data_IF_726126872659
#
_entry.id   IF_726126872659
#
_cell.length_a   1.000
_cell.length_b   1.000
_cell.length_c   1.000
_cell.angle_alpha   90.00
_cell.angle_beta   90.00
_cell.angle_gamma   90.00
#
_symmetry.space_group_name_H-M   'P 1'
#
loop_
_entity.id
_entity.type
_entity.pdbx_description
1 polymer ?
#
# COMPACT_ATOMS: atom_id res chain seq x y z
N UNK A 1 -15.53 -30.06 32.97
CA UNK A 1 -14.05 -28.71 32.52
C UNK A 1 -13.11 -29.41 31.11
N UNK A 2 -13.93 -29.47 29.74
CA UNK A 2 -13.54 -30.51 28.73
C UNK A 2 -13.09 -29.54 27.63
N UNK A 3 -12.48 -29.87 26.97
CA UNK A 3 -12.84 -29.93 25.26
C UNK A 3 -13.77 -29.48 24.41
N UNK A 4 -14.18 -28.04 24.78
CA UNK A 4 -14.93 -27.38 23.72
C UNK A 4 -14.78 -26.02 23.60
N UNK A 5 -13.45 -25.67 23.83
CA UNK A 5 -12.99 -23.98 23.43
C UNK A 5 -11.90 -23.67 22.86
N UNK A 6 -11.32 -24.43 22.78
CA UNK A 6 -9.85 -23.90 21.68
C UNK A 6 -10.03 -24.15 20.39
N UNK A 7 -10.97 -23.86 19.21
CA UNK A 7 -11.41 -24.52 18.60
C UNK A 7 -12.27 -23.05 17.41
N UNK A 8 -12.15 -22.03 17.98
CA UNK A 8 -12.60 -20.99 17.63
C UNK A 8 -12.02 -20.11 17.58
N UNK A 9 -11.06 -19.30 17.30
CA UNK A 9 -9.79 -18.23 17.01
C UNK A 9 -8.97 -18.28 16.32
N UNK A 10 -8.55 -19.67 15.34
CA UNK A 10 -7.68 -19.59 13.69
C UNK A 10 -8.05 -19.12 12.76
N UNK A 11 -9.30 -18.52 12.56
CA UNK A 11 -9.89 -18.08 11.34
C UNK A 11 -9.57 -16.56 10.95
N UNK A 12 -9.35 -15.76 10.22
CA UNK A 12 -9.23 -14.59 10.34
C UNK A 12 -7.62 -14.24 10.21
N UNK A 13 -6.63 -14.93 9.52
CA UNK A 13 -5.70 -14.36 8.60
C UNK A 13 -6.50 -14.17 7.49
N UNK A 14 -6.04 -13.24 7.15
CA UNK A 14 -6.84 -12.30 5.49
C UNK A 14 -8.31 -12.94 5.43
N UNK A 15 -9.27 -12.33 5.95
CA UNK A 15 -10.63 -11.96 5.13
C UNK A 15 -10.21 -11.75 3.67
N UNK A 16 -10.06 -12.44 2.86
CA UNK A 16 -9.80 -12.32 1.26
C UNK A 16 -11.52 -11.94 0.83
N UNK A 17 -11.50 -10.63 1.07
CA UNK A 17 -12.93 -9.84 0.72
C UNK A 17 -11.83 -9.65 -0.89
N UNK A 18 -12.73 -9.58 -1.61
CA UNK A 18 -12.39 -9.72 -3.20
C UNK A 18 -11.96 -8.99 -3.92
N UNK A 19 -10.58 -8.69 -3.32
CA UNK A 19 -9.60 -7.77 -4.47
C UNK A 19 -9.75 -8.12 -5.91
N UNK A 20 -9.47 -6.82 -6.34
CA UNK A 20 -9.37 -7.13 -7.85
C UNK A 20 -7.65 -7.95 -8.24
N UNK A 21 -7.60 -9.08 -9.28
CA UNK A 21 -6.77 -9.63 -9.68
C UNK A 21 -5.87 -8.97 -10.23
N UNK A 22 -4.41 -8.78 -10.59
CA UNK A 22 -3.53 -7.86 -11.18
C UNK A 22 -3.92 -7.24 -12.55
N UNK A 23 -4.98 -7.97 -13.26
CA UNK A 23 -5.51 -7.76 -14.72
C UNK A 23 -6.33 -6.42 -14.18
N UNK A 24 -6.93 -5.99 -13.03
CA UNK A 24 -8.17 -5.36 -12.97
C UNK A 24 -7.58 -4.11 -12.12
N UNK A 25 -6.58 -4.26 -11.29
CA UNK A 25 -5.95 -3.26 -10.57
C UNK A 25 -5.74 -1.68 -11.52
N UNK A 26 -5.18 -1.76 -12.90
CA UNK A 26 -4.69 -0.64 -13.17
C UNK A 26 -6.63 0.13 -13.68
N UNK A 27 -7.41 -0.69 -14.22
CA UNK A 27 -8.39 -0.01 -14.89
C UNK A 27 -9.39 0.86 -13.41
N UNK A 28 -9.03 -0.12 -12.32
CA UNK A 28 -9.87 0.60 -11.68
C UNK A 28 -9.16 1.67 -10.68
N UNK A 29 -8.14 1.59 -10.46
CA UNK A 29 -7.48 2.55 -10.06
C UNK A 29 -7.58 4.04 -11.11
N UNK A 30 -7.01 3.82 -12.39
CA UNK A 30 -7.26 4.79 -13.41
C UNK A 30 -8.95 5.52 -13.16
N UNK A 31 -9.58 4.70 -12.92
CA UNK A 31 -10.90 5.46 -12.71
C UNK A 31 -11.54 6.03 -11.65
N UNK A 32 -10.51 5.45 -10.66
CA UNK A 32 -10.54 6.61 -9.46
C UNK A 32 -9.70 7.69 -9.57
N UNK A 33 -8.34 8.11 -9.77
CA UNK A 33 -7.33 8.68 -10.17
C UNK A 33 -8.20 10.10 -11.12
N UNK A 34 -8.82 9.55 -12.18
CA UNK A 34 -9.24 10.34 -13.09
C UNK A 34 -10.75 11.18 -12.83
N UNK A 35 -11.37 10.58 -11.62
CA UNK A 35 -12.85 10.72 -11.17
C UNK A 35 -12.47 11.56 -10.05
N UNK A 36 -11.31 11.93 -9.39
CA UNK A 36 -11.46 12.26 -7.82
C UNK A 36 -10.72 13.86 -8.51
N UNK A 37 -11.79 14.94 -7.49
CA UNK A 37 -10.95 16.25 -7.48
C UNK A 37 -10.36 16.80 -6.32
N UNK A 38 -10.14 15.68 -5.46
CA UNK A 38 -9.15 15.63 -4.19
C UNK A 38 -7.78 15.46 -4.14
N UNK A 39 -7.22 16.59 -3.32
CA UNK A 39 -5.28 16.33 -4.03
C UNK A 39 -5.24 14.64 -3.53
N UNK A 40 -4.51 14.06 -4.16
CA UNK A 40 -4.11 12.73 -4.17
C UNK A 40 -2.90 12.60 -3.18
N UNK A 41 -2.84 12.09 -2.25
CA UNK A 41 -1.45 11.75 -1.80
C UNK A 41 -1.29 10.21 -1.08
N UNK A 42 -0.19 10.11 -1.52
CA UNK A 42 0.89 8.39 -1.09
C UNK A 42 1.22 8.00 0.31
N UNK A 43 0.92 7.40 0.76
CA UNK A 43 1.42 6.90 2.22
C UNK A 43 1.75 5.81 2.42
N UNK A 44 3.12 5.30 1.60
CA UNK A 44 3.95 4.25 1.90
C UNK A 44 4.28 3.69 3.07
N UNK A 45 3.90 2.81 3.91
CA UNK A 45 3.82 2.04 5.30
C UNK A 45 5.15 0.66 5.21
N UNK A 46 5.52 0.74 6.64
CA UNK A 46 6.98 -0.21 6.17
C UNK A 46 8.25 0.34 6.99
N UNK A 47 9.24 -0.45 6.50
CA UNK A 47 10.88 0.30 7.05
C UNK A 47 12.01 -0.67 6.47
N UNK A 48 12.98 0.09 6.25
CA UNK A 48 13.83 -0.48 5.84
C UNK A 48 14.73 -1.65 6.45
N UNK A 49 14.23 -1.69 7.98
CA UNK A 49 14.64 -2.45 8.91
C UNK A 49 14.79 -4.15 8.62
N UNK A 50 13.83 -4.58 7.82
CA UNK A 50 13.68 -5.54 7.59
C UNK A 50 12.83 -6.01 5.75
N UNK A 51 13.68 -6.83 5.22
CA UNK A 51 13.28 -7.30 3.86
C UNK A 51 11.79 -7.10 3.53
N UNK A 52 11.25 -7.66 4.26
CA UNK A 52 9.54 -8.02 3.92
C UNK A 52 8.73 -6.52 4.08
N UNK A 53 9.38 -5.88 5.12
CA UNK A 53 8.73 -4.44 5.35
C UNK A 53 9.30 -2.97 4.77
N UNK A 54 9.84 -3.65 3.62
CA UNK A 54 10.64 -2.22 2.86
C UNK A 54 9.88 -2.24 1.31
N UNK A 55 8.82 -2.77 0.98
CA UNK A 55 8.38 -2.38 -0.18
C UNK A 55 7.62 -1.14 0.17
N UNK A 56 6.93 -0.67 1.21
CA UNK A 56 6.68 0.95 1.45
C UNK A 56 7.23 1.91 0.80
N UNK A 57 8.53 1.87 2.19
CA UNK A 57 9.40 2.79 1.62
C UNK A 57 10.29 2.52 0.64
N UNK A 58 9.94 1.65 -0.12
CA UNK A 58 11.10 1.28 -1.72
C UNK A 58 9.99 1.94 -3.06
N UNK A 59 8.73 1.77 -2.71
CA UNK A 59 7.94 2.66 -3.51
C UNK A 59 7.84 3.70 -3.38
N UNK A 60 7.34 4.51 -2.41
CA UNK A 60 7.88 5.89 -1.38
C UNK A 60 8.92 6.77 -2.07
N UNK A 61 10.36 5.96 -2.06
CA UNK A 61 11.44 6.22 -3.03
C UNK A 61 11.47 6.06 -4.56
N UNK A 62 10.75 5.40 -4.74
CA UNK A 62 11.15 5.12 -6.39
C UNK A 62 9.76 6.59 -7.10
N UNK A 63 8.63 6.58 -5.96
CA UNK A 63 7.78 7.86 -6.45
C UNK A 63 8.24 9.12 -6.88
N UNK A 64 9.00 9.70 -5.44
CA UNK A 64 9.56 10.91 -5.18
C UNK A 64 10.75 11.13 -6.49
N UNK A 65 11.75 9.71 -6.77
CA UNK A 65 12.89 9.85 -8.12
C UNK A 65 11.49 10.08 -9.21
N UNK A 66 10.94 9.91 -9.62
CA UNK A 66 10.22 9.51 -10.71
C UNK A 66 9.70 11.13 -10.94
N UNK A 67 9.42 11.96 -9.87
CA UNK A 67 9.27 13.51 -9.77
C UNK A 67 7.63 13.44 -10.01
N UNK A 68 6.44 12.88 -9.31
CA UNK A 68 5.52 12.90 -9.27
C UNK A 68 4.59 13.81 -8.89
N UNK A 69 3.89 14.32 -9.16
CA UNK A 69 3.51 15.59 -8.61
C UNK A 69 2.12 15.45 -7.85
N UNK A 70 2.34 14.04 -6.80
CA UNK A 70 1.19 13.83 -5.70
C UNK A 70 2.44 14.06 -4.84
N UNK A 71 1.58 14.19 -3.20
CA UNK A 71 2.62 14.15 -1.96
C UNK A 71 2.88 12.75 -1.89
N UNK A 72 3.99 12.69 -1.52
CA UNK A 72 4.59 11.17 -1.08
C UNK A 72 5.08 11.60 0.44
N UNK A 73 4.39 10.37 1.42
CA UNK A 73 5.11 9.82 2.47
C UNK A 73 5.72 8.82 2.42
N UNK A 74 6.48 8.43 3.65
CA UNK A 74 7.08 7.14 3.76
C UNK A 74 7.98 6.71 2.24
N UNK A 75 9.27 7.28 2.88
CA UNK A 75 10.84 6.64 1.68
C UNK A 75 11.62 5.90 2.42
N UNK A 76 12.69 5.27 1.92
CA UNK A 76 14.06 4.91 2.85
C UNK A 76 14.40 5.64 3.34
N UNK A 77 14.63 7.07 3.41
CA UNK A 77 15.36 7.98 3.78
C UNK A 77 14.64 8.73 5.15
N UNK A 78 12.76 8.72 5.30
CA UNK A 78 11.58 9.01 5.74
C UNK A 78 10.53 7.65 5.91
N UNK A 79 11.11 6.60 6.35
CA UNK A 79 10.01 5.58 6.93
C UNK A 79 8.77 5.72 7.46
N UNK A 80 7.61 5.29 6.66
CA UNK A 80 6.53 5.78 7.96
C UNK A 80 6.39 4.62 8.67
N UNK A 81 6.34 3.86 9.53
CA UNK A 81 5.98 2.31 10.53
C UNK A 81 5.18 2.69 11.20
N UNK A 82 4.69 1.52 12.37
CA UNK A 82 3.86 1.72 13.18
C UNK A 82 4.24 2.94 14.39
N UNK A 83 5.25 3.26 14.92
CA UNK A 83 6.01 4.24 15.84
C UNK A 83 5.36 5.40 15.33
N UNK A 84 5.67 5.78 14.29
CA UNK A 84 4.82 7.49 13.89
C UNK A 84 4.06 7.79 12.98
N UNK A 85 3.53 6.35 12.13
CA UNK A 85 2.45 6.65 11.55
C UNK A 85 0.91 7.94 12.18
N UNK A 86 1.14 7.53 13.56
CA UNK A 86 0.13 8.50 13.92
C UNK A 86 0.47 9.87 13.94
N UNK A 87 1.88 10.29 13.62
CA UNK A 87 2.11 11.69 13.50
C UNK A 87 1.88 12.04 12.05
N UNK A 88 2.72 11.01 11.12
CA UNK A 88 2.34 11.54 9.38
C UNK A 88 1.07 11.65 9.36
N UNK A 89 0.10 10.62 9.72
CA UNK A 89 -1.54 11.12 9.22
C UNK A 89 -1.83 12.47 10.13
N UNK A 90 -1.30 13.07 11.07
CA UNK A 90 -1.74 13.96 11.98
C UNK A 90 -1.23 15.45 10.76
N UNK A 91 0.11 15.25 10.55
CA UNK A 91 0.45 15.88 9.46
C UNK A 91 0.16 16.10 8.18
N UNK A 92 -0.26 15.04 7.27
CA UNK A 92 -1.15 14.97 6.30
C UNK A 92 -2.36 15.40 6.59
N UNK A 93 -3.02 15.14 7.52
CA UNK A 93 -4.37 16.04 7.97
C UNK A 93 -4.28 17.54 8.49
N UNK A 94 -3.22 17.65 8.42
CA UNK A 94 -3.13 19.40 8.76
C UNK A 94 -2.55 20.02 7.33
N UNK A 95 -2.08 19.28 6.48
CA UNK A 95 -1.36 19.81 4.98
C UNK A 95 -2.10 20.03 4.59
N UNK A 96 -3.42 19.35 4.51
CA UNK A 96 -4.23 18.97 3.17
C UNK A 96 -5.79 18.97 3.68
N UNK A 97 -6.64 19.42 3.33
CA UNK A 97 -8.31 19.57 3.86
C UNK A 97 -9.04 18.32 3.29
N UNK A 98 -8.51 18.23 2.10
CA UNK A 98 -9.49 17.73 1.30
C UNK A 98 -8.70 16.21 0.05
N UNK A 99 -8.24 15.23 1.37
CA UNK A 99 -7.37 14.46 0.90
C UNK A 99 -7.75 13.26 -0.43
N UNK A 100 -7.74 12.13 -0.92
CA UNK A 100 -7.45 10.77 -1.30
C UNK A 100 -6.49 10.17 -0.82
N UNK A 101 -6.11 9.98 0.59
CA UNK A 101 -5.13 9.05 0.98
C UNK A 101 -5.13 7.51 0.31
N UNK A 102 -4.13 7.34 -0.41
CA UNK A 102 -3.80 6.30 -1.04
C UNK A 102 -2.74 5.40 -0.24
N UNK A 103 -2.84 4.22 0.94
CA UNK A 103 -1.64 3.89 1.79
C UNK A 103 -1.28 2.39 0.86
N UNK A 104 -0.15 2.22 0.60
CA UNK A 104 0.73 0.70 0.49
C UNK A 104 1.22 0.67 0.69
N UNK A 105 1.34 -0.88 1.66
CA UNK A 105 1.90 -1.79 2.29
C UNK A 105 2.46 -3.29 1.92
N UNK A 106 3.00 -3.82 2.71
CA UNK A 106 3.30 -5.24 1.86
C UNK A 106 2.62 -6.46 3.17
N UNK A 107 2.44 -7.81 3.05
CA UNK A 107 1.68 -8.54 3.75
C UNK A 107 2.27 -10.21 3.35
N UNK A 108 2.25 -10.92 4.36
CA UNK A 108 2.61 -12.43 4.51
C UNK A 108 1.16 -12.80 3.86
N UNK A 109 1.10 -14.20 2.75
CA UNK A 109 0.08 -14.90 1.99
C UNK A 109 0.01 -15.89 2.22
N UNK A 110 -0.68 -16.63 1.25
CA UNK A 110 -0.83 -18.05 0.80
C UNK A 110 0.35 -18.33 -0.48
N UNK A 111 1.04 -18.93 -0.03
CA UNK A 111 2.28 -20.22 -1.46
C UNK A 111 1.86 -19.17 -2.89
N UNK A 112 0.66 -19.51 -3.05
CA UNK A 112 0.19 -19.41 -4.86
C UNK A 112 -0.21 -17.36 -4.86
N UNK A 113 -0.03 -17.03 -3.73
CA UNK A 113 -0.67 -15.62 -3.81
C UNK A 113 1.31 -14.72 -3.91
N UNK A 114 2.10 -15.02 -3.19
CA UNK A 114 3.46 -14.94 -3.50
C UNK A 114 4.13 -14.09 -4.67
N UNK A 115 4.02 -12.92 -4.69
CA UNK A 115 3.99 -11.77 -5.73
C UNK A 115 3.33 -11.33 -6.25
N UNK A 116 1.60 -11.45 -5.38
CA UNK A 116 0.64 -10.78 -5.95
C UNK A 116 0.49 -9.23 -5.84
N UNK A 117 -0.45 -8.57 -6.50
CA UNK A 117 -0.41 -7.39 -6.06
C UNK A 117 -1.96 -6.78 -5.89
N UNK A 118 -2.56 -6.34 -4.90
CA UNK A 118 -4.00 -6.48 -4.81
C UNK A 118 -4.15 -4.81 -4.38
N UNK A 119 -5.43 -4.01 -5.30
CA UNK A 119 -5.63 -2.33 -5.04
C UNK A 119 -6.92 -2.59 -4.05
N UNK A 120 -7.69 -2.16 -3.11
CA UNK A 120 -8.30 -2.77 -2.24
C UNK A 120 -9.03 -1.13 -2.12
N UNK A 121 -10.64 -1.01 -2.05
CA UNK A 121 -11.09 0.20 -1.69
C UNK A 121 -11.48 -0.07 -0.18
N UNK A 122 -11.40 0.76 0.81
CA UNK A 122 -11.08 1.43 2.26
C UNK A 122 -9.78 0.93 3.16
N UNK A 123 -9.98 1.45 4.77
CA UNK A 123 -8.95 1.88 4.79
C UNK A 123 -7.88 0.03 5.16
N UNK A 124 -6.47 0.43 5.06
CA UNK A 124 -5.77 -0.39 5.59
C UNK A 124 -5.75 -0.43 7.38
N UNK A 125 -5.41 -1.47 7.73
CA UNK A 125 -5.50 -1.77 9.17
C UNK A 125 -3.92 -2.02 9.50
N UNK A 126 -3.06 -1.36 9.44
CA UNK A 126 -1.52 -2.04 9.97
C UNK A 126 -1.30 -2.56 11.44
N UNK A 127 -0.72 -3.51 11.54
CA UNK A 127 -0.13 -4.03 12.72
C UNK A 127 -1.13 -5.09 13.19
N UNK A 128 -2.36 -5.43 12.66
CA UNK A 128 -3.00 -6.70 13.20
C UNK A 128 -2.26 -7.40 13.45
N UNK A 129 -1.78 -8.32 12.79
CA UNK A 129 -0.46 -8.90 12.50
C UNK A 129 0.26 -9.49 14.17
N UNK A 130 0.58 -8.51 14.84
CA UNK A 130 1.57 -8.02 16.04
C UNK A 130 0.32 -7.65 16.95
N UNK A 131 -0.97 -7.36 17.05
CA UNK A 131 -1.92 -7.18 18.32
C UNK A 131 -1.75 -5.85 18.47
N UNK A 132 -1.25 -4.78 17.74
CA UNK A 132 -1.62 -3.55 17.99
C UNK A 132 -2.31 -3.18 17.08
N UNK A 133 -3.25 -2.15 17.70
CA UNK A 133 -4.60 -1.46 17.54
C UNK A 133 -3.81 -0.23 16.74
N UNK A 134 -3.81 -0.02 15.51
CA UNK A 134 -3.05 1.34 14.64
C UNK A 134 -4.59 2.18 13.96
N UNK A 135 -4.33 3.26 13.98
CA UNK A 135 -5.36 3.28 13.44
C UNK A 135 -5.62 3.33 11.37
N UNK A 136 -6.50 3.07 11.01
CA UNK A 136 -7.30 2.82 9.97
C UNK A 136 -6.76 3.81 9.10
N UNK A 137 -5.73 3.50 7.69
CA UNK A 137 -5.02 4.21 7.06
C UNK A 137 -5.88 4.51 5.11
N UNK A 138 -6.19 5.45 5.17
CA UNK A 138 -6.42 6.10 3.45
C UNK A 138 -7.80 5.81 3.29
N UNK A 139 -7.84 5.96 2.12
CA UNK A 139 -9.36 5.37 1.13
C UNK A 139 -9.26 4.24 0.64
N UNK A 140 -7.99 3.97 -0.15
CA UNK A 140 -7.69 2.95 -0.74
C UNK A 140 -6.29 2.52 -0.61
N UNK A 141 -5.94 1.29 -0.90
CA UNK A 141 -4.78 0.89 -0.31
C UNK A 141 -3.70 -0.55 -1.29
N UNK A 142 -3.10 -0.27 -1.48
CA UNK A 142 -1.88 -1.57 -2.68
C UNK A 142 -1.88 -2.45 -1.15
N UNK A 143 -1.99 -3.97 -1.93
CA UNK A 143 -1.28 -4.52 -0.86
C UNK A 143 -0.43 -5.59 -1.98
N UNK A 144 0.99 -5.24 -1.42
CA UNK A 144 2.34 -6.27 -2.21
C UNK A 144 2.16 -8.08 -1.30
N UNK A 145 1.89 -9.14 -1.78
CA UNK A 145 2.06 -10.32 -0.68
C UNK A 145 4.10 -10.62 -0.96
N UNK A 146 4.96 -10.45 -0.47
CA UNK A 146 6.65 -10.41 -0.28
C UNK A 146 6.33 -12.18 0.04
N UNK A 147 5.71 -12.81 1.03
CA UNK A 147 6.28 -13.87 1.18
C UNK A 147 5.19 -14.77 1.35
N UNK A 148 5.38 -16.47 2.11
CA UNK A 148 4.01 -17.19 2.27
C UNK A 148 3.79 -17.69 3.97
N UNK A 149 2.92 -17.82 4.63
CA UNK A 149 2.88 -18.15 5.98
C UNK A 149 4.11 -19.04 6.49
N UNK A 150 4.90 -19.82 5.62
CA UNK A 150 5.91 -20.69 6.40
C UNK A 150 6.98 -20.08 6.08
N UNK A 151 7.43 -18.17 5.93
CA UNK A 151 8.29 -17.82 6.34
C UNK A 151 8.02 -17.33 8.07
N UNK A 152 7.12 -17.77 8.51
CA UNK A 152 6.41 -17.35 9.79
C UNK A 152 6.94 -18.45 10.85
N UNK A 153 7.12 -19.57 10.11
CA UNK A 153 7.71 -20.82 11.28
C UNK A 153 8.93 -20.91 10.96
N UNK A 154 9.66 -20.58 12.55
CA UNK A 154 10.89 -20.81 12.66
C UNK A 154 11.76 -19.88 12.89
N UNK A 155 12.56 -20.54 13.61
CA UNK A 155 14.07 -19.04 14.43
C UNK A 155 14.70 -18.24 13.03
N UNK A 156 14.24 -18.76 11.60
CA UNK A 156 14.93 -17.82 10.42
C UNK A 156 13.60 -16.51 9.82
N UNK A 157 12.78 -16.58 10.77
CA UNK A 157 11.41 -15.35 10.37
C UNK A 157 11.57 -14.32 9.93
N UNK A 158 13.14 -13.39 9.83
CA UNK A 158 13.20 -12.43 9.15
C UNK A 158 14.26 -12.62 7.69
N UNK A 159 14.31 -13.28 7.54
CA UNK A 159 15.57 -14.49 6.32
C UNK A 159 15.31 -14.63 4.98
N UNK A 160 14.15 -15.29 5.04
CA UNK A 160 13.59 -15.75 4.02
C UNK A 160 12.91 -15.15 2.79
N UNK A 161 12.85 -14.15 3.07
CA UNK A 161 11.81 -12.75 2.45
C UNK A 161 13.31 -12.95 1.19
N UNK A 162 12.82 -13.13 0.05
CA UNK A 162 14.21 -12.78 -1.01
C UNK A 162 13.50 -11.53 -1.42
N UNK A 163 14.55 -10.63 -1.01
CA UNK A 163 14.78 -9.00 -1.75
C UNK A 163 14.40 -9.05 -3.39
N UNK A 164 14.92 -9.78 -4.05
CA UNK A 164 14.32 -9.61 -4.91
C UNK A 164 12.47 -9.71 -5.64
N UNK A 165 11.78 -10.24 -4.76
CA UNK A 165 10.35 -10.15 -4.60
C UNK A 165 10.36 -9.32 -4.48
N UNK A 166 10.64 -8.79 -3.45
CA UNK A 166 10.02 -7.07 -2.76
C UNK A 166 9.85 -5.84 -3.68
N UNK A 167 11.67 -6.13 -4.56
CA UNK A 167 12.02 -5.30 -5.59
C UNK A 167 11.38 -5.30 -6.21
N UNK A 168 10.84 -6.63 -7.44
CA UNK A 168 9.60 -6.51 -8.38
C UNK A 168 8.51 -5.76 -7.99
N UNK A 169 8.00 -6.22 -6.88
CA UNK A 169 6.84 -5.53 -6.10
C UNK A 169 6.71 -4.08 -6.26
N UNK A 170 7.90 -3.12 -5.99
CA UNK A 170 7.71 -2.24 -5.69
C UNK A 170 7.55 -1.16 -6.63
N UNK A 171 8.93 -1.98 -7.81
CA UNK A 171 9.26 -0.91 -9.00
C UNK A 171 7.82 -1.11 -9.36
N UNK A 172 6.81 -2.50 -9.56
CA UNK A 172 5.57 -2.82 -10.35
C UNK A 172 4.67 -1.44 -9.71
N UNK A 173 4.45 -1.42 -8.31
CA UNK A 173 3.50 -0.64 -8.16
C UNK A 173 3.75 0.75 -8.49
N UNK A 174 5.47 1.11 -8.39
CA UNK A 174 5.35 2.62 -8.34
C UNK A 174 5.34 2.46 -10.08
N UNK A 175 5.56 2.15 -10.93
CA UNK A 175 5.42 2.26 -12.42
C UNK A 175 3.69 2.19 -12.69
N UNK A 176 2.83 1.36 -12.17
CA UNK A 176 1.70 1.64 -11.93
C UNK A 176 1.14 2.64 -11.59
N UNK A 177 1.35 3.74 -10.89
CA UNK A 177 0.65 4.38 -9.88
C UNK A 177 1.62 6.02 -10.45
N UNK A 178 2.52 6.16 -11.33
CA UNK A 178 3.41 6.70 -12.16
C UNK A 178 2.61 7.27 -13.47
N UNK A 179 2.53 5.87 -14.11
CA UNK A 179 1.67 5.93 -15.63
C UNK A 179 0.46 6.27 -15.19
N UNK A 180 -0.21 6.08 -14.12
CA UNK A 180 -1.75 6.48 -14.07
C UNK A 180 -1.87 7.60 -13.82
N UNK A 181 -0.98 8.36 -12.76
CA UNK A 181 -1.33 9.66 -12.30
C UNK A 181 -0.55 10.84 -14.07
N UNK A 182 0.59 10.46 -14.39
CA UNK A 182 0.64 11.06 -15.53
C UNK A 182 -0.04 11.49 -16.48
N UNK A 183 -0.55 10.30 -16.82
CA UNK A 183 -2.32 10.28 -17.58
C UNK A 183 -3.50 10.79 -16.76
N UNK A 184 -3.40 11.06 -15.68
CA UNK A 184 -4.41 11.94 -15.14
C UNK A 184 -4.17 13.06 -15.47
N UNK A 185 -2.95 13.74 -15.05
CA UNK A 185 -2.73 15.25 -15.03
C UNK A 185 -2.90 15.73 -16.18
N UNK A 186 -2.17 15.27 -17.48
CA UNK A 186 -2.22 15.31 -18.80
C UNK A 186 -3.67 15.61 -19.44
N UNK A 187 -5.37 14.79 -18.28
CA UNK A 187 -6.31 14.97 -19.11
C UNK A 187 -6.75 16.26 -18.50
N UNK A 188 -6.52 16.43 -17.06
CA UNK A 188 -6.69 17.85 -16.47
C UNK A 188 -6.20 19.21 -17.32
N UNK A 189 -5.04 19.12 -17.66
CA UNK A 189 -4.51 20.30 -18.68
C UNK A 189 -5.59 20.06 -19.81
N UNK A 190 -5.50 18.92 -20.64
CA UNK A 190 -6.79 19.14 -21.73
C UNK A 190 -7.57 19.95 -21.66
N UNK A 191 -8.70 19.60 -20.65
CA UNK A 191 -9.65 19.62 -19.62
C UNK A 191 -9.83 21.19 -19.78
N UNK A 192 -8.72 22.23 -19.10
CA UNK A 192 -8.77 23.09 -18.64
C UNK A 192 -8.41 24.33 -19.74
N UNK A 193 -7.80 23.93 -20.82
CA UNK A 193 -7.46 24.64 -22.25
C UNK A 193 -8.55 25.24 -22.37
N UNK A 194 -8.52 26.73 -22.96
CA UNK A 194 -9.49 27.98 -23.43
C UNK A 194 -10.06 27.10 -24.64
N UNK A 195 -11.29 26.91 -25.01
CA UNK A 195 -11.84 26.46 -26.21
C UNK A 195 -12.20 27.55 -26.73
N UNK A 196 -11.11 27.59 -27.92
CA UNK A 196 -11.00 28.98 -28.87
C UNK A 196 -12.70 28.98 -29.63
N UNK A 197 -13.02 30.14 -29.19
CA UNK A 197 -14.97 30.46 -29.63
C UNK A 197 -14.45 30.38 -31.29
#
# INVERSE_FOLDING_TARGET
MGLFWKKRNQDKAFEADQGAKESIVPITFQQILCSTKKEVVFICIGSDRSIADSVGPLVGTMLKEKGIPCPVYGTLEEPVHALNLNQTLKEISRTFDHVLLIAIDACIGEKDQVGSLFFKQGPLFPGKAIGKSFPPVGDFHFIAVVNDQKALQGESFLTDTRLFTVYQLAREISDLIVDTVLAADRRNEDESAPRLS
#
